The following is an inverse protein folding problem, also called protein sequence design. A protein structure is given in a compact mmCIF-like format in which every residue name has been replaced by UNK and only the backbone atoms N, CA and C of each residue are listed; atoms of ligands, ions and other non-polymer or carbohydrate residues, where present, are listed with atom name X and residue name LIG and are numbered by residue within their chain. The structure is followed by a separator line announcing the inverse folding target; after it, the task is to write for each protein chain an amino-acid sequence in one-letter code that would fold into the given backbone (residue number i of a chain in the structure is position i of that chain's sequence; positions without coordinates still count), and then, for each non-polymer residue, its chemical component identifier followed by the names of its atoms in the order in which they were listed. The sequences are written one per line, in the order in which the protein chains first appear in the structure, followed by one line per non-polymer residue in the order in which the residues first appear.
data_IF_534540601339
#
_entry.id   IF_534540601339
#
_cell.length_a   1.000
_cell.length_b   1.000
_cell.length_c   1.000
_cell.angle_alpha   90.00
_cell.angle_beta   90.00
_cell.angle_gamma   90.00
#
_symmetry.space_group_name_H-M   'P 1'
#
loop_
_entity.id
_entity.type
_entity.pdbx_description
1 polymer ?
#
# COMPACT_ATOMS: atom_id res chain seq x y z
N UNK A 1 27.28 23.04 45.02
CA UNK A 1 28.28 24.21 44.84
C UNK A 1 28.43 24.84 43.66
N UNK A 2 28.48 25.96 43.18
CA UNK A 2 28.78 26.69 42.22
C UNK A 2 28.24 26.02 40.68
N UNK A 3 27.08 27.16 40.04
CA UNK A 3 26.90 27.72 39.72
C UNK A 3 27.62 28.71 38.78
N UNK A 4 27.95 28.09 37.11
CA UNK A 4 28.04 29.65 36.13
C UNK A 4 27.41 29.71 35.30
N UNK A 5 26.95 30.97 35.18
CA UNK A 5 25.99 31.58 34.19
C UNK A 5 27.13 32.09 33.22
N UNK A 6 27.36 31.84 31.83
CA UNK A 6 27.77 33.02 30.84
C UNK A 6 26.29 33.40 29.72
N UNK A 7 26.25 34.39 29.93
CA UNK A 7 25.58 35.13 29.37
C UNK A 7 26.63 35.98 28.49
N UNK A 8 25.99 35.94 26.87
CA UNK A 8 26.48 36.43 25.57
C UNK A 8 25.42 37.21 24.99
N UNK A 9 25.30 38.55 25.44
CA UNK A 9 24.79 39.54 24.91
C UNK A 9 25.17 39.44 23.06
N UNK A 10 24.53 39.93 22.08
CA UNK A 10 24.98 40.43 20.61
C UNK A 10 23.78 40.86 19.76
N UNK A 11 23.72 42.17 19.69
CA UNK A 11 23.34 42.94 18.70
C UNK A 11 22.73 42.88 17.89
N UNK A 12 21.58 43.61 17.89
CA UNK A 12 20.72 44.07 16.73
C UNK A 12 21.40 44.22 15.01
N UNK A 13 21.24 44.29 14.19
CA UNK A 13 21.28 44.77 12.57
C UNK A 13 20.09 44.89 12.48
N UNK A 14 19.91 46.42 12.08
CA UNK A 14 18.57 46.29 10.88
C UNK A 14 18.98 46.42 10.14
N UNK A 15 18.70 45.93 8.96
CA UNK A 15 19.41 46.40 7.44
C UNK A 15 17.72 46.87 6.61
N UNK A 16 17.27 47.89 6.38
CA UNK A 16 16.18 48.75 5.95
C UNK A 16 16.70 48.94 3.82
N UNK A 17 15.82 48.07 3.63
CA UNK A 17 16.00 48.23 2.07
C UNK A 17 14.69 48.45 1.69
N UNK A 18 14.61 49.60 1.10
CA UNK A 18 13.53 50.73 0.57
C UNK A 18 13.82 49.94 -0.77
N UNK A 19 12.15 49.28 -1.44
CA UNK A 19 12.10 49.03 -2.47
C UNK A 19 11.29 50.08 -3.55
N UNK A 20 11.83 50.20 -4.15
CA UNK A 20 11.17 50.97 -5.24
C UNK A 20 10.41 50.82 -5.74
N UNK A 21 9.35 51.25 -6.38
CA UNK A 21 7.85 50.84 -7.65
C UNK A 21 8.56 51.27 -9.02
N UNK A 22 8.75 50.65 -9.90
CA UNK A 22 8.53 51.23 -10.70
C UNK A 22 7.09 50.78 -11.70
N UNK A 23 6.47 51.56 -11.96
CA UNK A 23 4.92 51.23 -12.45
C UNK A 23 5.64 52.03 -13.79
N UNK A 24 5.42 50.99 -14.66
CA UNK A 24 5.03 51.28 -16.46
C UNK A 24 3.91 50.13 -16.72
N UNK A 25 3.05 51.09 -17.12
CA UNK A 25 2.19 51.05 -18.03
C UNK A 25 2.03 50.49 -19.54
N UNK A 26 1.79 50.01 -20.21
CA UNK A 26 0.97 49.55 -21.66
C UNK A 26 2.11 49.51 -22.70
N UNK A 27 1.56 48.76 -23.33
CA UNK A 27 1.21 48.17 -24.75
C UNK A 27 1.45 46.96 -25.20
N UNK A 28 0.28 46.43 -25.91
CA UNK A 28 -0.42 45.45 -26.49
C UNK A 28 0.60 45.44 -27.53
N UNK A 29 0.53 44.04 -27.89
CA UNK A 29 0.03 42.87 -29.03
C UNK A 29 0.54 41.39 -29.10
N UNK A 30 -0.44 40.55 -29.06
CA UNK A 30 -0.55 39.63 -29.82
C UNK A 30 0.39 38.82 -29.99
N UNK A 31 1.27 37.91 -29.73
CA UNK A 31 1.17 36.99 -30.51
C UNK A 31 1.68 35.76 -29.32
N UNK A 32 0.62 35.17 -29.32
CA UNK A 32 1.19 33.72 -28.05
C UNK A 32 1.62 33.01 -28.63
N UNK A 33 2.25 32.25 -28.72
CA UNK A 33 3.58 31.08 -29.50
C UNK A 33 3.09 30.21 -28.60
N UNK A 34 2.14 29.33 -28.20
CA UNK A 34 2.10 28.51 -27.13
C UNK A 34 3.46 27.43 -27.34
N UNK A 35 4.45 27.47 -26.63
CA UNK A 35 5.58 26.50 -26.71
C UNK A 35 4.84 25.37 -25.91
N UNK A 36 4.12 24.38 -25.99
CA UNK A 36 3.66 23.44 -25.54
C UNK A 36 4.62 22.12 -25.26
N UNK A 37 5.83 23.11 -23.89
CA UNK A 37 6.39 21.85 -22.85
C UNK A 37 5.53 20.50 -23.13
N UNK A 38 6.63 19.87 -23.47
CA UNK A 38 6.09 18.10 -23.44
C UNK A 38 5.73 18.04 -22.05
N UNK A 39 4.33 18.58 -21.52
CA UNK A 39 4.43 18.01 -20.13
C UNK A 39 4.45 16.39 -20.27
N UNK A 40 5.63 15.63 -20.01
CA UNK A 40 5.38 14.03 -19.29
C UNK A 40 4.54 13.55 -18.39
N UNK A 41 3.06 13.40 -18.66
CA UNK A 41 2.42 12.98 -18.30
C UNK A 41 2.70 11.57 -17.64
N UNK A 42 3.50 11.55 -16.53
CA UNK A 42 3.98 9.88 -15.96
C UNK A 42 2.37 9.79 -15.45
N UNK A 43 2.16 8.44 -16.74
CA UNK A 43 1.03 7.64 -16.21
C UNK A 43 0.85 7.22 -15.56
N UNK A 44 0.23 7.66 -13.92
CA UNK A 44 -0.05 6.70 -12.42
C UNK A 44 -0.93 5.93 -13.34
N UNK A 45 -0.51 4.18 -13.06
CA UNK A 45 -0.99 3.70 -13.40
C UNK A 45 -2.71 3.52 -12.43
N UNK A 46 -3.26 3.90 -12.53
CA UNK A 46 -4.75 3.94 -11.99
C UNK A 46 -5.19 2.59 -11.44
N UNK A 47 -4.77 2.22 -10.34
CA UNK A 47 -5.47 0.92 -9.95
C UNK A 47 -6.17 1.07 -9.26
N UNK A 48 -7.63 0.35 -9.72
CA UNK A 48 -8.84 0.55 -9.20
C UNK A 48 -9.10 -0.64 -7.85
N UNK A 49 -9.49 0.02 -6.85
CA UNK A 49 -9.39 -1.09 -5.55
C UNK A 49 -11.06 -1.51 -5.59
N UNK A 50 -10.44 -3.39 -5.44
CA UNK A 50 -12.22 -3.65 -5.52
C UNK A 50 -12.61 -4.36 -4.60
N UNK A 51 -11.89 -4.75 -3.99
CA UNK A 51 -12.22 -5.61 -2.64
C UNK A 51 -10.91 -5.30 -1.90
N UNK A 52 -11.50 -5.23 -0.51
CA UNK A 52 -10.27 -4.85 0.77
C UNK A 52 -10.46 -5.37 1.87
N UNK A 53 -9.72 -6.13 2.88
CA UNK A 53 -10.24 -6.56 4.38
C UNK A 53 -9.06 -6.71 4.92
N UNK A 54 -9.40 -6.35 6.32
CA UNK A 54 -8.25 -6.07 7.69
C UNK A 54 -7.90 -7.68 8.12
N UNK A 55 -6.77 -7.79 8.06
CA UNK A 55 -6.25 -9.23 8.94
C UNK A 55 -7.05 -9.29 10.17
N UNK A 56 -7.46 -10.78 10.64
CA UNK A 56 -7.55 -10.80 12.33
C UNK A 56 -6.57 -12.13 12.07
N UNK A 57 -6.39 -12.45 13.27
CA UNK A 57 -5.69 -13.66 13.61
C UNK A 57 -6.55 -14.62 13.47
N UNK A 58 -6.34 -16.08 13.24
CA UNK A 58 -6.12 -17.40 13.09
C UNK A 58 -5.12 -17.75 14.37
N UNK A 59 -4.65 -18.82 14.03
CA UNK A 59 -3.83 -19.77 14.86
C UNK A 59 -2.56 -18.77 15.33
N UNK A 60 -2.00 -17.56 14.54
CA UNK A 60 -0.97 -16.80 15.17
C UNK A 60 -1.57 -15.46 14.65
N UNK A 61 -0.46 -13.98 15.70
CA UNK A 61 -1.31 -12.87 15.39
C UNK A 61 -0.84 -12.73 13.52
N UNK A 62 -1.93 -11.91 13.11
CA UNK A 62 -1.72 -11.14 12.10
C UNK A 62 -2.43 -10.12 11.84
N UNK A 63 -1.75 -9.02 11.23
CA UNK A 63 -1.91 -8.03 10.83
C UNK A 63 -2.03 -7.60 9.60
N UNK A 64 -2.54 -5.86 9.66
CA UNK A 64 -2.66 -5.30 8.19
C UNK A 64 -3.88 -5.73 7.59
N UNK A 65 -3.05 -5.09 6.04
CA UNK A 65 -4.89 -5.11 5.15
C UNK A 65 -4.42 -6.25 3.69
N UNK A 66 -5.11 -6.97 3.31
CA UNK A 66 -5.37 -6.99 2.00
C UNK A 66 -6.47 -6.42 0.85
N UNK A 67 -6.19 -6.23 -0.55
CA UNK A 67 -6.95 -5.40 -1.20
C UNK A 67 -6.62 -6.49 -2.38
N UNK A 68 -7.86 -6.56 -3.14
CA UNK A 68 -7.62 -6.85 -4.60
C UNK A 68 -7.53 -5.73 -5.44
N UNK A 69 -7.26 -5.54 -6.69
CA UNK A 69 -6.98 -4.59 -7.65
C UNK A 69 -6.90 -5.17 -8.92
N UNK A 70 -7.30 -4.04 -9.48
CA UNK A 70 -7.32 -4.03 -11.26
C UNK A 70 -6.50 -3.29 -11.52
N UNK A 71 -5.59 -3.56 -12.81
CA UNK A 71 -4.24 -2.75 -13.35
C UNK A 71 -4.16 -3.44 -14.78
N UNK A 72 -5.31 -2.39 -15.77
CA UNK A 72 -4.95 -2.69 -17.06
C UNK A 72 -6.10 -4.17 -17.30
N UNK A 73 -6.63 -4.25 -16.44
CA UNK A 73 -7.33 -5.86 -16.74
C UNK A 73 -6.82 -6.99 -15.99
N UNK A 74 -5.45 -6.89 -15.51
CA UNK A 74 -4.68 -7.71 -14.62
C UNK A 74 -5.28 -7.78 -13.16
N UNK A 75 -5.63 -8.58 -12.60
CA UNK A 75 -6.00 -8.85 -11.23
C UNK A 75 -4.81 -9.07 -10.20
N UNK A 76 -4.59 -8.13 -9.35
CA UNK A 76 -3.79 -8.28 -8.32
C UNK A 76 -4.01 -8.72 -6.84
N UNK A 77 -4.03 -9.30 -6.06
CA UNK A 77 -3.83 -9.19 -4.36
C UNK A 77 -2.28 -8.77 -3.96
N UNK A 78 -2.92 -7.77 -3.05
CA UNK A 78 -1.51 -6.61 -2.29
C UNK A 78 -2.15 -6.70 -0.85
N UNK A 79 -1.15 -7.02 -0.16
CA UNK A 79 -0.76 -6.70 1.41
C UNK A 79 0.11 -5.90 1.38
N UNK A 80 -0.47 -4.72 2.63
CA UNK A 80 0.13 -3.25 2.60
C UNK A 80 1.41 -3.60 3.64
N UNK A 81 1.83 -2.65 4.05
CA UNK A 81 3.13 -2.10 4.82
C UNK A 81 3.06 -2.13 6.09
N UNK A 82 1.79 -2.64 6.80
CA UNK A 82 1.27 -3.03 7.82
C UNK A 82 0.65 -4.06 7.98
N UNK A 83 1.21 -5.16 6.85
CA UNK A 83 0.92 -6.68 6.64
C UNK A 83 2.44 -7.07 8.25
N UNK A 84 1.69 -8.20 8.84
CA UNK A 84 2.57 -8.74 9.83
C UNK A 84 2.02 -10.16 9.96
N UNK A 85 2.71 -11.10 10.26
CA UNK A 85 1.96 -12.65 10.41
C UNK A 85 3.58 -13.26 10.80
N UNK A 86 3.20 -14.14 12.02
CA UNK A 86 4.21 -15.38 13.05
C UNK A 86 5.37 -15.77 11.44
N UNK A 87 6.61 -15.69 12.03
CA UNK A 87 7.81 -16.18 10.98
C UNK A 87 7.87 -18.01 11.90
N UNK A 88 6.83 -18.30 12.71
CA UNK A 88 6.98 -19.92 12.94
C UNK A 88 6.42 -21.14 12.18
N UNK A 89 5.81 -20.54 10.58
CA UNK A 89 5.04 -21.00 9.98
C UNK A 89 6.54 -21.52 8.65
N UNK A 90 6.68 -22.78 8.93
CA UNK A 90 7.65 -22.82 7.85
C UNK A 90 7.44 -23.21 6.24
N UNK A 91 6.37 -23.25 5.93
CA UNK A 91 5.38 -23.20 4.22
C UNK A 91 4.70 -22.41 4.58
N UNK A 92 4.62 -21.20 4.56
CA UNK A 92 3.22 -20.30 4.43
C UNK A 92 3.02 -19.64 2.91
N UNK A 93 1.85 -19.97 2.84
CA UNK A 93 1.26 -19.70 1.55
C UNK A 93 0.14 -18.73 1.95
N UNK A 94 -0.39 -18.13 0.31
CA UNK A 94 -1.30 -16.92 0.39
C UNK A 94 -2.37 -17.75 -0.70
N UNK A 95 -3.74 -17.67 0.57
CA UNK A 95 -4.54 -17.89 -0.69
C UNK A 95 -6.29 -17.53 -0.76
N UNK A 96 -6.95 -17.34 -1.86
CA UNK A 96 -8.11 -16.34 -2.06
C UNK A 96 -9.37 -17.49 -1.82
N UNK A 97 -9.97 -17.68 -0.65
CA UNK A 97 -10.99 -18.19 0.18
C UNK A 97 -12.23 -18.32 -0.49
N UNK A 98 -13.12 -18.97 -0.73
CA UNK A 98 -14.63 -18.69 -1.18
C UNK A 98 -15.39 -18.36 -0.32
N UNK A 99 -15.24 -18.44 0.99
CA UNK A 99 -15.91 -18.21 2.07
C UNK A 99 -15.36 -16.78 2.90
N UNK A 100 -15.87 -16.13 3.52
CA UNK A 100 -15.75 -14.55 4.12
C UNK A 100 -15.05 -15.51 5.45
N UNK A 101 -15.76 -16.28 6.00
CA UNK A 101 -15.08 -17.08 7.22
C UNK A 101 -13.90 -17.97 7.08
N UNK A 102 -12.52 -18.45 6.50
CA UNK A 102 -12.26 -19.51 5.82
C UNK A 102 -12.18 -20.78 7.51
N UNK A 103 -12.15 -21.89 6.96
CA UNK A 103 -11.82 -23.07 7.79
C UNK A 103 -10.44 -23.09 8.48
N UNK A 104 -10.15 -23.23 9.62
CA UNK A 104 -9.38 -23.81 10.36
C UNK A 104 -7.94 -24.55 9.96
N UNK A 105 -8.08 -25.08 8.83
CA UNK A 105 -7.17 -26.20 8.03
C UNK A 105 -8.33 -26.67 6.79
N UNK A 106 -7.23 -26.94 5.74
CA UNK A 106 -7.84 -27.12 4.51
C UNK A 106 -7.18 -28.44 4.09
N UNK A 107 -8.35 -30.02 4.43
CA UNK A 107 -8.64 -31.17 4.57
C UNK A 107 -8.42 -31.40 2.47
N UNK A 108 -9.26 -31.11 2.05
CA UNK A 108 -9.18 -30.53 0.41
C UNK A 108 -9.14 -29.40 -0.23
N UNK A 109 -8.90 -29.85 -1.62
CA UNK A 109 -8.13 -28.73 -2.59
C UNK A 109 -9.59 -27.78 -2.96
N UNK A 110 -10.94 -27.93 -2.69
CA UNK A 110 -11.83 -27.03 -3.14
C UNK A 110 -12.30 -25.58 -2.16
N UNK A 111 -12.51 -24.88 -3.19
CA UNK A 111 -13.07 -23.69 -2.89
C UNK A 111 -12.28 -22.52 -2.58
N UNK A 112 -10.92 -23.06 -2.78
CA UNK A 112 -9.59 -21.76 -2.65
C UNK A 112 -8.74 -21.98 -3.70
N UNK A 113 -7.80 -20.89 -3.73
CA UNK A 113 -7.13 -20.66 -4.97
C UNK A 113 -5.78 -20.48 -4.18
N UNK A 114 -4.98 -21.03 -4.30
CA UNK A 114 -3.16 -21.08 -3.89
C UNK A 114 -2.51 -20.07 -4.64
N UNK A 115 -2.30 -18.80 -4.03
CA UNK A 115 -1.20 -17.75 -5.45
C UNK A 115 -0.14 -18.27 -4.79
N UNK A 116 0.61 -18.96 -3.78
CA UNK A 116 1.80 -19.39 -4.21
C UNK A 116 2.17 -19.27 -2.23
N UNK A 117 3.91 -19.47 -2.33
CA UNK A 117 4.40 -19.01 -0.75
C UNK A 117 4.52 -17.93 -0.61
N UNK A 118 4.16 -17.32 0.87
CA UNK A 118 4.41 -15.85 1.47
C UNK A 118 5.87 -15.64 0.95
N UNK A 119 5.65 -14.62 0.53
CA UNK A 119 7.28 -13.93 0.04
C UNK A 119 8.24 -12.88 1.36
N UNK A 120 7.19 -12.65 2.35
CA UNK A 120 7.74 -12.10 3.34
C UNK A 120 7.07 -12.14 4.47
N UNK A 121 7.45 -12.30 5.69
CA UNK A 121 6.54 -12.37 6.79
C UNK A 121 6.28 -10.73 7.35
N UNK A 122 6.53 -10.20 6.79
CA UNK A 122 6.26 -8.18 6.85
C UNK A 122 5.78 -7.91 5.62
N UNK A 123 5.47 -6.48 5.64
CA UNK A 123 5.47 -5.26 4.26
C UNK A 123 4.52 -6.02 3.06
N UNK A 124 5.26 -4.84 2.23
CA UNK A 124 4.32 -4.84 0.87
C UNK A 124 4.64 -6.03 0.45
N UNK A 125 3.68 -7.09 -0.31
CA UNK A 125 3.83 -8.22 -1.15
C UNK A 125 2.90 -7.84 -2.26
N UNK A 126 2.87 -8.27 -3.38
CA UNK A 126 1.81 -8.10 -4.70
C UNK A 126 2.07 -10.08 -5.16
N UNK A 127 0.53 -10.47 -5.05
CA UNK A 127 0.62 -11.71 -6.03
C UNK A 127 -0.47 -11.84 -7.45
N UNK A 128 -0.10 -12.12 -8.42
CA UNK A 128 -1.10 -11.60 -9.44
C UNK A 128 -2.01 -13.26 -9.54
N UNK A 129 -3.29 -12.60 -9.41
CA UNK A 129 -3.90 -13.93 -9.80
C UNK A 129 -4.72 -13.98 -11.38
N UNK A 130 -4.61 -15.23 -11.46
CA UNK A 130 -4.89 -15.52 -13.20
C UNK A 130 -6.21 -15.23 -13.44
N UNK A 131 -5.86 -14.54 -15.00
CA UNK A 131 -6.49 -14.23 -15.87
C UNK A 131 -7.67 -15.19 -15.89
N UNK A 132 -7.92 -16.41 -15.79
CA UNK A 132 -8.89 -17.53 -16.23
C UNK A 132 -9.92 -17.14 -14.78
N UNK A 133 -9.65 -16.87 -13.77
CA UNK A 133 -9.98 -16.32 -12.42
C UNK A 133 -10.63 -14.76 -12.20
N UNK A 134 -11.80 -15.08 -11.85
CA UNK A 134 -12.95 -13.84 -11.32
C UNK A 134 -12.90 -13.55 -10.06
N UNK A 135 -11.97 -12.30 -9.75
CA UNK A 135 -11.82 -12.24 -8.30
C UNK A 135 -12.99 -12.43 -7.32
N UNK A 136 -14.27 -11.64 -7.93
CA UNK A 136 -15.59 -11.75 -7.19
C UNK A 136 -15.77 -13.18 -6.38
N UNK A 137 -15.59 -14.21 -6.56
CA UNK A 137 -15.82 -15.53 -6.46
C UNK A 137 -14.88 -15.67 -4.91
N UNK A 138 -14.54 -14.70 -4.65
CA UNK A 138 -13.45 -14.86 -3.70
C UNK A 138 -13.97 -14.11 -2.35
N UNK A 139 -14.13 -14.55 -0.80
CA UNK A 139 -14.88 -13.56 -0.06
C UNK A 139 -13.85 -13.74 1.18
N UNK A 140 -12.52 -14.25 1.31
CA UNK A 140 -11.41 -13.60 2.05
C UNK A 140 -10.03 -14.35 1.42
N UNK A 141 -9.15 -13.74 2.17
CA UNK A 141 -7.69 -14.13 1.24
C UNK A 141 -6.63 -14.42 2.93
N UNK A 142 -6.55 -15.54 2.56
CA UNK A 142 -6.16 -16.53 4.11
C UNK A 142 -4.26 -16.19 3.99
N UNK A 143 -3.69 -16.12 5.57
CA UNK A 143 -2.04 -16.95 5.67
C UNK A 143 -2.29 -18.06 6.01
N UNK A 144 -1.75 -18.89 5.52
CA UNK A 144 -2.08 -20.70 5.62
C UNK A 144 -0.43 -21.53 6.10
N UNK A 145 -0.09 -21.84 6.99
CA UNK A 145 0.91 -22.87 7.02
C UNK A 145 0.57 -24.33 6.09
N UNK A 146 0.97 -24.74 5.46
CA UNK A 146 0.84 -26.08 4.63
C UNK A 146 1.30 -27.22 5.23
N UNK A 147 2.66 -27.11 6.00
CA UNK A 147 3.14 -28.11 6.40
C UNK A 147 1.97 -28.68 7.95
N UNK A 148 1.75 -27.12 8.26
CA UNK A 148 1.11 -27.53 9.47
C UNK A 148 -0.58 -27.63 9.53
N UNK A 149 -1.03 -27.74 8.43
CA UNK A 149 -2.48 -27.24 7.82
C UNK A 149 -2.85 -26.87 8.99
N UNK A 150 -2.51 -24.90 8.69
CA UNK A 150 -3.59 -24.74 10.06
C UNK A 150 -3.18 -23.00 9.38
N UNK A 151 -4.62 -21.86 9.49
CA UNK A 151 -4.71 -20.92 9.27
C UNK A 151 -4.17 -19.71 10.20
N UNK A 152 -3.12 -19.33 9.87
CA UNK A 152 -1.99 -18.29 10.46
C UNK A 152 -3.34 -16.60 11.06
N UNK A 153 -3.58 -16.43 9.65
CA UNK A 153 -5.02 -15.28 9.71
C UNK A 153 -5.65 -14.73 8.48
N UNK A 154 -6.81 -14.27 8.38
CA UNK A 154 -7.68 -14.38 7.04
C UNK A 154 -7.79 -12.81 7.25
N UNK A 155 -8.05 -12.54 6.31
CA UNK A 155 -8.82 -10.88 5.63
C UNK A 155 -10.12 -10.62 5.01
N UNK A 156 -11.66 -10.93 5.53
CA UNK A 156 -12.76 -10.93 5.17
C UNK A 156 -13.18 -9.69 3.91
N UNK A 157 -12.93 -10.19 2.32
CA UNK A 157 -12.97 -9.03 1.55
C UNK A 157 -14.49 -8.50 1.47
N UNK A 158 -14.34 -7.00 0.87
CA UNK A 158 -15.70 -6.41 1.47
C UNK A 158 -15.49 -5.69 -0.06
#
# INVERSE_FOLDING_TARGET
MKLNQLLVLGTTSLLLSTVSIYSYAEATENNSVRLNSPQTVLAQSQSDDMMSGTFMAGEKPTTGMAKIVNEEGHYYLELDDAFSTSEQGPDLHVLLDSNEKPTQSYDNLNGFLNLGKLQSYNGIQRYPIPDAVSPEQFKSVVIWCRMANAVFGYASLK
#
